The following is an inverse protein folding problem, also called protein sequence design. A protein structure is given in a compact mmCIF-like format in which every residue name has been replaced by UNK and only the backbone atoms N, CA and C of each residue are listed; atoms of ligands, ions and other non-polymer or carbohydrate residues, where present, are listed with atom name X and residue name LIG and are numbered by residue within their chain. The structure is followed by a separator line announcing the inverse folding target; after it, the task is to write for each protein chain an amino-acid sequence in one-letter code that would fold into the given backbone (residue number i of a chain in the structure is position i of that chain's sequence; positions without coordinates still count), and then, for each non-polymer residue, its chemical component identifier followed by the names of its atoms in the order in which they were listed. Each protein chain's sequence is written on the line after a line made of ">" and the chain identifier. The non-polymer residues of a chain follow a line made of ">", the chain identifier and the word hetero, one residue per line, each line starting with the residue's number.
data_IF_357647344687
#
_entry.id   IF_357647344687
#
_cell.length_a   1.000
_cell.length_b   1.000
_cell.length_c   1.000
_cell.angle_alpha   90.00
_cell.angle_beta   90.00
_cell.angle_gamma   90.00
#
_symmetry.space_group_name_H-M   'P 1'
#
loop_
_entity.id
_entity.type
_entity.pdbx_description
1 polymer ?
#
# COMPACT_ATOMS: atom_id res chain seq x y z
N UNK A 1 -20.96 43.72 32.41
CA UNK A 1 -19.87 43.19 33.18
C UNK A 1 -20.02 41.81 32.45
N UNK A 2 -18.74 41.66 31.38
CA UNK A 2 -18.22 40.63 31.13
C UNK A 2 -19.10 39.30 31.25
N UNK A 3 -20.36 39.58 30.57
CA UNK A 3 -21.02 37.81 29.75
C UNK A 3 -21.12 37.82 28.16
N UNK A 4 -20.11 38.53 27.38
CA UNK A 4 -21.06 38.51 26.12
C UNK A 4 -19.91 38.12 25.16
N UNK A 5 -18.39 38.30 25.73
CA UNK A 5 -17.29 37.69 25.33
C UNK A 5 -17.17 36.41 25.42
N UNK A 6 -16.92 35.83 26.72
CA UNK A 6 -16.92 33.96 26.60
C UNK A 6 -17.78 33.18 25.53
N UNK A 7 -18.57 33.76 25.35
CA UNK A 7 -19.86 32.77 24.72
C UNK A 7 -19.05 32.42 23.61
N UNK A 8 -18.70 33.68 23.39
CA UNK A 8 -18.18 33.74 21.34
C UNK A 8 -16.97 33.28 21.50
N UNK A 9 -15.97 33.10 22.62
CA UNK A 9 -14.22 32.49 22.65
C UNK A 9 -14.59 31.06 22.65
N UNK A 10 -15.76 30.33 23.55
CA UNK A 10 -15.81 29.01 23.93
C UNK A 10 -16.66 27.95 22.36
N UNK A 11 -17.02 29.03 21.34
CA UNK A 11 -17.79 28.45 20.54
C UNK A 11 -15.92 28.12 19.31
N UNK A 12 -15.15 29.04 19.46
CA UNK A 12 -13.88 29.17 18.43
C UNK A 12 -13.40 27.89 19.20
N UNK A 13 -13.01 27.87 20.55
CA UNK A 13 -12.57 26.62 20.99
C UNK A 13 -13.03 25.43 20.89
N UNK A 14 -14.61 25.12 20.67
CA UNK A 14 -15.18 23.89 20.15
C UNK A 14 -14.87 23.40 18.74
N UNK A 15 -13.92 24.30 18.10
CA UNK A 15 -13.92 23.55 16.79
C UNK A 15 -12.23 22.95 16.50
N UNK A 16 -11.93 22.83 17.80
CA UNK A 16 -10.23 22.60 17.77
C UNK A 16 -10.18 20.86 18.20
N UNK A 17 -11.01 20.11 18.26
CA UNK A 17 -10.41 18.82 18.52
C UNK A 17 -11.32 17.59 17.59
N UNK A 18 -11.11 17.76 16.40
CA UNK A 18 -11.54 16.11 15.37
C UNK A 18 -9.92 16.08 14.79
N UNK A 19 -9.52 15.09 15.67
CA UNK A 19 -8.28 14.17 15.00
C UNK A 19 -9.28 13.10 14.42
N UNK A 20 -9.11 13.07 13.54
CA UNK A 20 -9.68 11.77 12.37
C UNK A 20 -8.19 11.23 12.01
N UNK A 21 -7.89 9.75 12.88
CA UNK A 21 -6.82 8.87 12.22
C UNK A 21 -7.19 8.37 10.93
N UNK A 22 -6.25 9.37 9.50
CA UNK A 22 -6.39 9.00 8.55
C UNK A 22 -5.35 7.79 8.29
N UNK A 23 -5.80 6.60 7.51
CA UNK A 23 -5.27 5.93 6.61
C UNK A 23 -3.71 6.36 5.82
N UNK A 24 -2.85 6.77 5.70
CA UNK A 24 -2.18 7.13 4.34
C UNK A 24 -0.89 6.23 3.78
N UNK A 25 -0.93 6.01 2.46
CA UNK A 25 -0.03 4.70 1.58
C UNK A 25 1.16 6.09 1.40
N UNK A 26 2.33 6.49 1.34
CA UNK A 26 3.15 7.16 0.63
C UNK A 26 3.51 6.26 -0.09
N UNK A 27 3.84 6.18 -1.19
CA UNK A 27 4.96 5.29 -2.50
C UNK A 27 5.90 6.28 -2.90
N UNK A 28 7.34 5.42 -3.09
CA UNK A 28 8.30 6.48 -4.20
C UNK A 28 7.91 7.08 -5.21
N UNK A 29 9.18 8.22 -5.35
CA UNK A 29 8.68 8.61 -6.73
C UNK A 29 8.85 7.61 -8.15
N UNK A 30 8.73 7.96 -9.47
CA UNK A 30 8.34 7.65 -10.43
C UNK A 30 9.77 7.06 -11.08
N UNK A 31 10.36 5.72 -10.78
CA UNK A 31 11.60 5.05 -11.38
C UNK A 31 11.56 4.67 -12.86
N UNK A 32 12.56 5.21 -13.65
CA UNK A 32 13.04 4.80 -14.77
C UNK A 32 14.57 3.83 -14.35
N UNK A 33 14.37 2.44 -15.24
CA UNK A 33 15.13 1.72 -15.26
C UNK A 33 15.47 0.76 -16.45
N UNK A 34 16.23 0.40 -16.49
CA UNK A 34 16.59 -0.55 -18.14
C UNK A 34 16.00 -2.35 -17.76
N UNK A 35 15.84 -2.74 -18.75
CA UNK A 35 15.74 -4.45 -18.51
C UNK A 35 16.96 -5.56 -18.20
N UNK A 36 16.67 -6.51 -16.84
CA UNK A 36 17.93 -6.58 -16.87
C UNK A 36 18.38 -6.23 -15.04
N UNK A 37 18.18 -4.75 -14.56
CA UNK A 37 18.49 -3.89 -13.47
C UNK A 37 17.21 -4.62 -12.74
N UNK A 38 17.63 -3.87 -11.10
CA UNK A 38 16.65 -4.34 -10.19
C UNK A 38 16.48 -2.80 -9.73
N UNK A 39 15.27 -3.05 -9.20
CA UNK A 39 14.32 -1.79 -8.50
C UNK A 39 13.86 -1.94 -7.10
N UNK A 40 14.07 -1.10 -6.11
CA UNK A 40 12.96 -1.31 -4.85
C UNK A 40 11.58 -0.09 -4.92
N UNK A 41 11.05 -0.80 -4.64
CA UNK A 41 9.76 0.51 -4.86
C UNK A 41 9.46 0.13 -3.27
N UNK A 42 9.02 1.29 -2.19
CA UNK A 42 8.95 1.83 -0.77
C UNK A 42 7.39 2.10 -1.26
N UNK A 43 7.10 1.88 -0.08
CA UNK A 43 5.32 2.55 0.60
C UNK A 43 5.21 2.56 1.99
N UNK A 44 5.87 3.47 2.42
CA UNK A 44 5.49 3.69 3.93
C UNK A 44 4.29 4.06 4.18
N UNK A 45 3.68 3.57 5.45
CA UNK A 45 2.42 3.49 6.02
C UNK A 45 2.14 4.32 7.20
N UNK A 46 1.00 5.16 7.63
CA UNK A 46 0.65 5.49 8.47
C UNK A 46 -1.08 5.37 8.85
N UNK A 47 -1.08 5.70 10.30
CA UNK A 47 -2.61 5.14 10.67
C UNK A 47 -2.58 3.54 10.92
N UNK A 48 -1.93 2.72 10.68
CA UNK A 48 -1.78 1.47 11.76
C UNK A 48 -0.54 0.56 11.56
N UNK A 49 -0.62 -0.79 12.22
CA UNK A 49 0.15 -1.20 12.50
C UNK A 49 0.45 -2.34 11.77
N UNK A 50 1.69 -2.34 10.91
CA UNK A 50 1.97 -2.93 9.62
C UNK A 50 2.34 -4.31 9.73
N UNK A 51 3.23 -4.61 10.88
CA UNK A 51 3.25 -6.05 11.16
C UNK A 51 2.26 -7.37 11.23
N UNK A 52 1.22 -6.68 11.42
CA UNK A 52 0.04 -7.47 11.53
C UNK A 52 -1.24 -7.48 10.62
N UNK A 53 -0.75 -6.61 9.27
CA UNK A 53 -1.61 -6.18 8.41
C UNK A 53 -1.17 -6.99 7.24
N UNK A 54 -2.39 -7.24 6.03
CA UNK A 54 -1.42 -7.71 4.94
C UNK A 54 -1.53 -6.68 4.43
N UNK A 55 -0.62 -6.71 3.19
CA UNK A 55 0.08 -5.44 2.15
C UNK A 55 -0.36 -6.67 1.11
N UNK A 56 -0.60 -5.29 -0.30
CA UNK A 56 -0.57 -5.71 -1.79
C UNK A 56 0.24 -5.03 -2.10
N UNK A 57 0.96 -5.72 -3.42
CA UNK A 57 1.15 -4.50 -4.78
C UNK A 57 0.28 -5.15 -6.15
N UNK A 58 -0.06 -4.07 -6.54
CA UNK A 58 -1.05 -3.85 -7.38
C UNK A 58 -0.07 -2.94 -8.66
N UNK A 59 -0.21 -3.48 -10.22
CA UNK A 59 -0.05 -2.80 -10.95
C UNK A 59 -0.83 -2.48 -11.91
N UNK A 60 -0.71 -1.28 -12.91
CA UNK A 60 -1.61 -0.68 -14.23
C UNK A 60 -1.12 -0.64 -15.27
N UNK A 61 -0.31 -1.29 -16.09
CA UNK A 61 -0.07 -1.61 -17.35
C UNK A 61 -0.99 -0.37 -18.22
N UNK A 62 -0.28 0.60 -19.50
CA UNK A 62 -0.96 1.28 -20.24
C UNK A 62 -1.65 0.48 -20.48
N UNK A 63 -3.50 0.72 -20.85
CA UNK A 63 -4.57 0.51 -21.14
C UNK A 63 -4.85 -0.67 -20.99
N UNK A 64 -4.48 -1.35 -19.93
CA UNK A 64 -5.14 -2.89 -18.91
C UNK A 64 -5.70 -1.99 -17.80
N UNK A 65 -6.59 -3.41 -17.40
CA UNK A 65 -7.01 -3.43 -15.86
C UNK A 65 -5.98 -3.51 -15.06
N UNK A 66 -6.69 -2.99 -13.74
CA UNK A 66 -5.78 -3.22 -11.92
C UNK A 66 -5.25 -4.64 -12.38
N UNK A 67 -3.64 -5.39 -12.11
CA UNK A 67 -3.57 -6.72 -11.88
C UNK A 67 -2.80 -6.62 -10.80
N UNK A 68 -3.03 -7.48 -9.58
CA UNK A 68 -2.72 -7.74 -8.71
C UNK A 68 -1.77 -8.51 -9.12
N UNK A 69 -0.34 -8.19 -8.16
CA UNK A 69 1.04 -9.18 -8.06
C UNK A 69 1.47 -9.94 -7.16
N UNK A 70 1.33 -9.60 -5.89
CA UNK A 70 1.41 -9.97 -4.81
C UNK A 70 0.40 -9.48 -3.72
N UNK A 71 0.09 -10.50 -2.57
CA UNK A 71 -0.15 -10.12 -1.15
C UNK A 71 0.71 -10.61 -0.30
N UNK A 72 1.24 -9.62 0.48
CA UNK A 72 2.12 -10.15 1.94
C UNK A 72 1.92 -10.15 3.11
N UNK A 73 1.70 -10.84 3.62
CA UNK A 73 1.48 -10.61 5.69
C UNK A 73 2.88 -10.81 6.36
N UNK A 74 3.53 -11.80 6.14
CA UNK A 74 4.58 -12.22 6.55
C UNK A 74 5.35 -13.14 5.63
N UNK A 75 7.05 -13.72 5.89
CA UNK A 75 7.44 -14.37 5.44
C UNK A 75 6.45 -15.96 5.59
N UNK A 76 6.77 -16.97 3.96
CA UNK A 76 5.84 -18.00 4.20
C UNK A 76 3.82 -18.19 4.29
N UNK A 77 3.64 -16.57 3.94
CA UNK A 77 2.39 -16.53 4.20
C UNK A 77 2.28 -14.93 3.07
N UNK A 78 2.62 -15.42 1.72
CA UNK A 78 2.48 -14.96 0.76
C UNK A 78 2.02 -15.34 -0.68
N UNK A 79 1.30 -14.56 -1.35
CA UNK A 79 0.59 -15.02 -2.54
C UNK A 79 1.28 -14.95 -3.56
N UNK A 80 1.43 -14.64 -4.96
CA UNK A 80 2.23 -14.61 -6.17
C UNK A 80 1.30 -14.97 -7.22
N UNK A 81 1.34 -13.40 -7.74
CA UNK A 81 0.94 -14.04 -9.85
C UNK A 81 2.67 -14.60 -10.49
N UNK A 82 1.94 -15.92 -10.78
CA UNK A 82 2.55 -16.22 -11.97
C UNK A 82 4.29 -15.60 -12.71
N UNK A 83 3.31 -14.28 -12.87
CA UNK A 83 4.54 -13.92 -13.87
C UNK A 83 5.44 -13.12 -13.06
N UNK A 84 5.40 -12.48 -11.69
CA UNK A 84 6.73 -12.12 -10.90
C UNK A 84 6.92 -13.04 -9.78
N UNK A 85 6.70 -14.19 -9.89
CA UNK A 85 6.91 -15.04 -8.97
C UNK A 85 8.93 -15.66 -9.16
N UNK A 86 9.49 -15.49 -8.14
CA UNK A 86 10.88 -15.75 -8.01
C UNK A 86 11.64 -14.40 -8.82
N UNK A 87 11.11 -13.44 -8.81
CA UNK A 87 11.69 -12.32 -10.01
C UNK A 87 11.66 -11.18 -8.33
N UNK A 88 10.58 -10.93 -7.86
CA UNK A 88 9.91 -10.14 -7.05
C UNK A 88 9.81 -10.74 -5.35
N UNK A 89 10.53 -9.84 -4.91
CA UNK A 89 10.11 -10.03 -3.06
C UNK A 89 9.79 -8.82 -2.08
N UNK A 90 8.89 -9.44 -2.06
CA UNK A 90 8.14 -8.52 -0.83
C UNK A 90 8.96 -8.31 0.36
N UNK A 91 8.58 -7.16 0.93
CA UNK A 91 9.51 -6.86 2.94
C UNK A 91 8.73 -6.17 3.51
N UNK A 92 8.36 -6.32 4.29
CA UNK A 92 8.45 -4.93 5.46
C UNK A 92 8.95 -4.62 6.88
N UNK A 93 9.31 -3.83 6.78
CA UNK A 93 9.84 -2.60 8.53
C UNK A 93 8.19 -2.78 9.31
N UNK A 94 8.64 -1.71 10.23
CA UNK A 94 7.81 -1.53 11.12
C UNK A 94 7.05 -0.28 10.43
N UNK A 95 7.54 0.51 9.52
CA UNK A 95 6.55 1.66 9.16
C UNK A 95 6.48 1.45 7.26
N UNK A 96 7.50 0.62 6.58
CA UNK A 96 7.55 0.50 5.13
C UNK A 96 6.95 -0.76 4.45
N UNK A 97 6.36 -0.81 3.68
CA UNK A 97 6.33 -2.00 3.05
C UNK A 97 7.37 -2.32 1.60
N UNK A 98 7.97 -2.66 1.43
CA UNK A 98 8.67 -2.55 0.00
C UNK A 98 8.34 -3.91 -1.25
N UNK A 99 9.14 -3.75 -1.72
CA UNK A 99 9.09 -4.65 -3.14
C UNK A 99 9.98 -4.75 -3.97
N UNK A 100 11.29 -5.69 -3.70
CA UNK A 100 12.16 -5.81 -4.34
C UNK A 100 11.96 -6.10 -5.87
N UNK A 101 12.32 -5.68 -6.80
CA UNK A 101 12.31 -5.98 -8.38
C UNK A 101 13.35 -6.74 -9.16
N UNK A 102 14.02 -8.11 -8.80
CA UNK A 102 14.71 -8.18 -9.81
C UNK A 102 15.04 -8.57 -11.48
N UNK A 103 15.57 -8.52 -12.54
CA UNK A 103 15.59 -8.99 -13.66
C UNK A 103 14.11 -8.55 -14.11
N UNK A 104 14.32 -6.96 -13.96
CA UNK A 104 13.09 -6.20 -14.98
C UNK A 104 13.24 -6.60 -16.25
N UNK A 105 11.71 -6.69 -16.90
CA UNK A 105 11.39 -6.80 -18.76
C UNK A 105 10.70 -6.00 -18.83
N UNK A 106 10.70 -5.39 -20.05
CA UNK A 106 10.27 -4.44 -20.92
C UNK A 106 8.45 -4.32 -20.19
N UNK A 107 7.78 -5.35 -19.81
CA UNK A 107 6.44 -5.93 -19.56
C UNK A 107 6.39 -5.49 -18.13
N UNK A 108 7.16 -5.59 -17.51
CA UNK A 108 7.04 -4.86 -16.02
C UNK A 108 6.77 -3.55 -16.09
N UNK A 109 6.76 -2.19 -17.05
CA UNK A 109 6.65 -0.87 -17.24
C UNK A 109 4.97 -0.88 -17.11
N UNK A 110 4.68 -0.13 -15.69
CA UNK A 110 3.76 0.11 -15.08
C UNK A 110 3.69 0.86 -13.88
N UNK A 111 2.46 1.50 -13.44
CA UNK A 111 1.77 2.19 -12.35
C UNK A 111 1.88 1.13 -11.39
N UNK A 112 2.62 1.57 -10.25
CA UNK A 112 2.30 0.36 -8.80
C UNK A 112 1.65 1.39 -7.78
N UNK A 113 0.76 0.24 -7.12
CA UNK A 113 -0.20 0.66 -6.23
C UNK A 113 0.33 -0.24 -5.16
N UNK A 114 0.69 0.52 -3.84
CA UNK A 114 0.55 -0.63 -2.45
C UNK A 114 -1.07 -0.26 -1.94
N UNK A 115 -1.57 -1.38 -1.81
CA UNK A 115 -2.66 -1.60 -1.04
C UNK A 115 -2.51 -2.06 0.52
N UNK A 116 -3.31 -1.86 1.44
CA UNK A 116 -3.81 -2.00 2.94
C UNK A 116 -5.01 -3.39 2.20
N UNK A 117 -4.66 -4.87 2.21
CA UNK A 117 -5.92 -6.22 2.07
C UNK A 117 -6.28 -6.45 3.22
N UNK A 118 -7.72 -6.88 3.31
CA UNK A 118 -8.46 -7.00 4.68
C UNK A 118 -8.62 -8.40 4.27
N UNK A 119 -8.45 -9.10 5.49
CA UNK A 119 -9.19 -10.59 5.36
C UNK A 119 -10.39 -10.88 4.44
N UNK A 120 -11.22 -10.32 4.71
CA UNK A 120 -12.39 -10.51 3.36
C UNK A 120 -11.79 -10.35 1.93
N UNK A 121 -10.93 -9.70 1.56
CA UNK A 121 -10.54 -9.47 0.23
C UNK A 121 -9.75 -10.73 -0.03
N UNK A 122 -9.08 -11.65 1.03
CA UNK A 122 -8.29 -12.52 0.92
C UNK A 122 -9.23 -13.74 0.35
N UNK A 123 -10.07 -14.05 1.25
CA UNK A 123 -11.14 -14.80 0.73
C UNK A 123 -11.92 -14.86 -0.55
N UNK A 124 -11.92 -13.42 -0.98
CA UNK A 124 -12.74 -13.29 -1.99
C UNK A 124 -11.79 -14.03 -3.30
N UNK A 125 -10.50 -13.46 -3.38
CA UNK A 125 -9.67 -13.94 -4.12
C UNK A 125 -9.02 -15.10 -4.05
N UNK A 126 -8.92 -15.62 -2.75
CA UNK A 126 -8.80 -17.21 -3.10
C UNK A 126 -9.82 -18.58 -3.74
N UNK A 127 -11.55 -17.51 -3.51
CA UNK A 127 -12.46 -18.33 -3.78
C UNK A 127 -12.62 -17.96 -6.06
N UNK A 128 -12.14 -16.93 -6.31
CA UNK A 128 -11.70 -16.33 -7.56
C UNK A 128 -10.79 -17.79 -8.34
N UNK A 129 -9.63 -17.91 -7.33
CA UNK A 129 -8.68 -18.93 -8.11
C UNK A 129 -8.88 -19.97 -8.62
N UNK A 130 -9.86 -20.39 -7.40
CA UNK A 130 -10.34 -22.17 -7.53
C UNK A 130 -11.69 -22.41 -8.04
N UNK A 131 -12.23 -21.62 -8.94
CA UNK A 131 -13.30 -21.72 -10.03
C UNK A 131 -12.67 -21.59 -11.23
#
# INVERSE_FOLDING_TARGET
>A
MMCRNYICLYLLTACFIYTSAEIVLKQSDARQAKPGESVQLKCAVEGFTLSSTWMAWIRQAPGKSLEWLLSYHSSGSEYYNSAIKGRFIPSKDSSNFYMQMNDLRADDTAVYYCAKHTASEMNYKAAQEHS
#
